data_IF_854349406534
#
_entry.id   IF_854349406534
#
_cell.length_a   1.000
_cell.length_b   1.000
_cell.length_c   1.000
_cell.angle_alpha   90.00
_cell.angle_beta   90.00
_cell.angle_gamma   90.00
#
_symmetry.space_group_name_H-M   'P 1'
#
loop_
_entity.id
_entity.type
_entity.pdbx_description
1 polymer ?
#
# COMPACT_ATOMS: atom_id res chain seq x y z
N UNK A 1 11.41 -11.39 -9.54
CA UNK A 1 11.84 -10.22 -9.54
C UNK A 1 11.68 -9.52 -8.33
N UNK A 2 11.51 -9.91 -6.73
CA UNK A 2 10.40 -9.44 -5.65
C UNK A 2 9.70 -8.22 -6.08
N UNK A 3 8.97 -7.34 -6.57
CA UNK A 3 7.82 -6.80 -7.07
C UNK A 3 6.35 -6.78 -6.08
N UNK A 4 6.21 -5.80 -4.82
CA UNK A 4 5.42 -5.89 -4.26
C UNK A 4 4.47 -4.73 -4.63
N UNK A 5 3.03 -5.23 -4.19
CA UNK A 5 2.29 -4.03 -3.76
C UNK A 5 1.76 -3.28 -2.61
N UNK A 6 2.03 -2.39 -2.04
CA UNK A 6 2.32 -1.58 -0.86
C UNK A 6 0.75 -0.93 -0.58
N UNK A 7 -0.27 -1.17 0.88
CA UNK A 7 -1.02 0.03 0.50
C UNK A 7 -0.66 -0.13 2.36
N UNK A 8 -0.60 1.42 2.92
CA UNK A 8 -0.92 2.00 4.62
C UNK A 8 -1.99 2.60 4.60
N UNK A 9 -2.47 1.91 5.91
CA UNK A 9 -3.01 3.00 6.49
C UNK A 9 -2.49 3.62 7.65
N UNK A 10 -2.29 4.93 7.31
CA UNK A 10 -0.79 5.55 8.06
C UNK A 10 -1.66 5.68 9.62
N UNK A 11 -3.06 5.34 9.99
CA UNK A 11 -3.47 5.86 11.33
C UNK A 11 -3.34 4.06 12.08
N UNK A 12 -2.80 2.71 11.27
CA UNK A 12 -3.10 1.64 11.73
C UNK A 12 -2.09 1.85 12.84
N UNK A 13 -2.28 0.79 13.73
CA UNK A 13 -1.04 0.60 14.84
C UNK A 13 -1.05 2.28 15.94
N UNK A 14 -2.02 2.59 16.48
CA UNK A 14 -1.98 4.33 16.77
C UNK A 14 -0.80 5.26 16.49
N UNK A 15 -0.69 5.49 14.83
CA UNK A 15 0.08 5.73 13.97
C UNK A 15 1.33 5.57 13.49
N UNK A 16 1.52 3.81 13.86
CA UNK A 16 2.94 3.18 13.01
C UNK A 16 2.93 3.17 12.26
N UNK A 17 1.82 2.54 10.95
CA UNK A 17 1.80 2.04 9.64
C UNK A 17 3.13 2.45 9.07
N UNK A 18 2.94 3.73 8.77
CA UNK A 18 4.21 3.74 7.83
C UNK A 18 5.70 3.14 8.85
N UNK A 19 6.08 3.07 9.92
CA UNK A 19 7.37 2.35 10.02
C UNK A 19 7.05 0.99 10.31
N UNK A 20 5.77 0.59 10.27
CA UNK A 20 5.48 -1.41 10.00
C UNK A 20 5.98 -1.47 8.65
N UNK A 21 5.31 -0.35 7.89
CA UNK A 21 5.67 -1.08 6.56
C UNK A 21 7.14 -0.64 5.28
N UNK A 22 7.75 0.37 6.30
CA UNK A 22 9.48 0.05 6.28
C UNK A 22 9.96 -1.41 6.78
N UNK A 23 9.71 -1.10 7.92
CA UNK A 23 10.47 -2.73 8.48
C UNK A 23 9.72 -4.22 7.67
N UNK A 24 8.91 -4.42 7.07
CA UNK A 24 7.95 -4.92 6.27
C UNK A 24 8.91 -5.28 5.23
N UNK A 25 8.78 -4.04 4.25
CA UNK A 25 9.53 -3.90 3.15
C UNK A 25 10.66 -4.29 3.06
N UNK A 26 11.59 -4.25 4.20
CA UNK A 26 13.09 -4.63 4.32
C UNK A 26 12.92 -5.41 4.61
N UNK A 27 12.27 -6.00 5.41
CA UNK A 27 12.35 -7.59 5.77
C UNK A 27 12.10 -8.85 5.08
N UNK A 28 11.17 -8.23 3.87
CA UNK A 28 11.04 -8.87 2.83
C UNK A 28 11.57 -8.73 1.57
N UNK A 29 12.67 -7.99 1.89
CA UNK A 29 14.09 -7.53 0.54
C UNK A 29 13.18 -7.65 -0.56
N UNK A 30 12.63 -6.45 -0.83
CA UNK A 30 11.45 -6.01 -1.65
C UNK A 30 12.75 -5.75 -2.94
N UNK A 31 12.46 -6.15 -4.15
CA UNK A 31 13.23 -4.68 -5.10
C UNK A 31 12.76 -4.04 -5.75
N UNK A 32 11.17 -4.36 -5.63
CA UNK A 32 10.42 -3.34 -6.36
C UNK A 32 9.16 -3.13 -5.64
N UNK A 33 8.65 -1.62 -5.40
CA UNK A 33 7.67 -1.77 -4.64
C UNK A 33 6.71 -0.54 -5.69
N UNK A 34 5.12 -0.77 -5.64
CA UNK A 34 4.14 -0.10 -6.14
C UNK A 34 3.15 0.51 -4.97
N UNK A 35 3.23 1.70 -4.83
CA UNK A 35 2.64 2.13 -3.35
C UNK A 35 1.74 3.09 -3.60
N UNK A 36 0.68 3.53 -2.90
CA UNK A 36 0.44 5.02 -2.96
C UNK A 36 1.08 6.38 -2.93
N UNK A 37 1.26 7.45 -3.23
CA UNK A 37 1.87 8.40 -2.88
C UNK A 37 1.63 8.90 -1.40
N UNK A 38 2.35 9.50 -0.46
CA UNK A 38 2.59 10.41 0.51
C UNK A 38 2.23 8.77 1.63
N UNK A 39 1.78 9.47 2.67
CA UNK A 39 1.33 8.47 3.77
C UNK A 39 0.56 6.92 3.20
N UNK A 40 -0.09 7.02 2.17
CA UNK A 40 -0.70 5.70 1.91
C UNK A 40 0.74 4.61 1.43
N UNK A 41 1.84 4.72 1.27
CA UNK A 41 3.18 4.26 1.72
C UNK A 41 4.70 4.98 1.14
N UNK A 42 4.19 5.49 -0.14
CA UNK A 42 5.51 6.02 -0.53
C UNK A 42 6.45 6.60 0.80
N UNK A 43 6.02 7.40 1.56
CA UNK A 43 6.47 8.21 2.60
C UNK A 43 7.55 7.04 3.61
N UNK A 44 7.37 5.65 3.38
CA UNK A 44 7.60 4.56 4.60
C UNK A 44 8.55 4.20 4.07
N UNK A 45 9.26 4.54 2.54
CA UNK A 45 10.04 3.74 1.64
C UNK A 45 11.13 4.61 1.44
N UNK A 46 10.82 5.99 1.87
CA UNK A 46 11.73 7.06 1.47
C UNK A 46 13.61 6.36 2.41
N UNK A 47 14.32 6.71 1.21
CA UNK A 47 15.91 6.37 1.41
C UNK A 47 15.69 5.14 1.89
N UNK A 48 15.41 3.84 1.32
CA UNK A 48 15.63 2.81 0.74
C UNK A 48 15.76 2.86 -0.51
N UNK A 49 17.16 1.15 -0.60
CA UNK A 49 17.26 1.07 -1.89
C UNK A 49 16.70 0.01 -2.62
N UNK A 50 15.26 0.49 -3.24
CA UNK A 50 14.98 -0.46 -4.00
C UNK A 50 13.90 0.68 -4.94
N UNK A 51 13.08 -0.11 -6.26
CA UNK A 51 12.69 0.89 -7.19
C UNK A 51 10.99 0.82 -6.49
N UNK A 52 10.71 2.29 -6.42
CA UNK A 52 9.15 2.76 -6.03
C UNK A 52 8.38 3.61 -7.12
N UNK A 53 7.58 2.47 -7.49
CA UNK A 53 6.27 3.48 -8.23
C UNK A 53 5.55 3.70 -7.24
N UNK A 54 5.10 5.45 -7.06
CA UNK A 54 4.24 5.79 -6.37
C UNK A 54 2.77 6.24 -7.24
N UNK A 55 1.56 5.90 -6.87
CA UNK A 55 0.56 6.20 -7.62
C UNK A 55 -0.06 7.08 -6.89
N UNK A 56 -0.51 8.49 -7.53
CA UNK A 56 -1.65 9.43 -7.35
C UNK A 56 -2.28 8.79 -6.90
N UNK A 57 -3.26 9.09 -5.68
CA UNK A 57 -4.84 9.43 -4.93
C UNK A 57 -5.55 10.73 -5.07
N UNK A 58 -6.72 10.67 -5.42
CA UNK A 58 -7.74 11.29 -5.11
C UNK A 58 -7.60 11.82 -3.86
N UNK A 59 -6.98 12.88 -2.99
CA UNK A 59 -6.95 13.63 -1.58
C UNK A 59 -8.40 13.17 -1.34
N UNK A 60 -9.41 13.93 -2.08
CA UNK A 60 -10.85 14.39 -2.47
C UNK A 60 -11.64 13.22 -1.90
N UNK A 61 -11.48 12.04 -1.70
CA UNK A 61 -12.38 10.94 -1.59
C UNK A 61 -12.07 10.03 -0.68
N UNK A 62 -12.11 11.09 0.42
CA UNK A 62 -11.50 10.19 1.82
C UNK A 62 -11.61 8.41 2.04
N UNK A 63 -13.36 8.28 1.79
CA UNK A 63 -13.85 6.93 1.98
C UNK A 63 -13.40 6.13 1.15
N UNK A 64 -12.86 6.43 -0.10
CA UNK A 64 -12.37 5.19 -0.82
C UNK A 64 -10.76 5.19 -1.55
N UNK A 65 -10.02 5.81 -0.77
CA UNK A 65 -8.45 6.14 -0.83
C UNK A 65 -8.44 4.39 -0.86
N UNK A 66 -8.67 3.68 -0.15
CA UNK A 66 -7.69 2.32 -0.42
C UNK A 66 -8.52 1.36 -1.34
N UNK A 67 -9.81 1.60 -1.62
CA UNK A 67 -10.38 0.93 -2.20
C UNK A 67 -9.34 1.02 -3.83
N UNK A 68 -9.30 2.23 -4.45
CA UNK A 68 -9.15 2.88 -5.42
C UNK A 68 -7.50 2.76 -5.60
N UNK A 69 -6.38 3.06 -4.68
CA UNK A 69 -5.50 1.98 -4.71
C UNK A 69 -5.12 0.60 -4.82
N UNK A 70 -6.08 -0.14 -4.62
CA UNK A 70 -5.85 -1.70 -4.41
C UNK A 70 -6.49 -1.99 -5.64
N UNK A 71 -7.01 -0.94 -6.23
CA UNK A 71 -7.42 -1.62 -7.52
C UNK A 71 -6.75 -1.27 -8.69
N UNK A 72 -5.77 -0.28 -8.52
CA UNK A 72 -4.71 0.31 -9.56
C UNK A 72 -3.60 -0.53 -9.07
N UNK A 73 -3.20 -0.80 -8.34
CA UNK A 73 -2.05 -1.62 -7.71
C UNK A 73 -2.62 -3.24 -8.33
N UNK A 74 -3.83 -3.59 -8.11
CA UNK A 74 -4.16 -5.01 -8.72
C UNK A 74 -3.55 -4.80 -10.48
N UNK A 75 -3.72 -4.09 -11.28
CA UNK A 75 -4.04 -3.86 -12.82
C UNK A 75 -2.08 -3.91 -13.41
N UNK A 76 -1.84 -4.28 -11.58
CA UNK A 76 0.07 -4.26 -12.58
C UNK A 76 0.83 -5.40 -11.84
N UNK A 77 1.95 -5.82 -12.93
CA UNK A 77 2.60 -6.88 -12.27
C UNK A 77 3.25 -6.85 -11.24
N UNK A 78 2.21 -7.78 -9.64
CA UNK A 78 3.01 -7.24 -8.57
C UNK A 78 2.74 -8.67 -7.95
N UNK A 79 3.94 -9.14 -7.68
CA UNK A 79 3.98 -10.83 -6.97
C UNK A 79 2.63 -11.27 -5.66
N UNK A 80 2.36 -9.96 -4.87
CA UNK A 80 1.85 -9.86 -3.75
C UNK A 80 1.79 -8.41 -3.53
N UNK A 81 0.80 -8.50 -2.66
CA UNK A 81 -0.21 -6.74 -1.73
C UNK A 81 -0.16 -7.00 -0.80
N UNK A 82 0.93 -6.01 0.39
CA UNK A 82 0.83 -6.04 1.09
C UNK A 82 0.38 -5.23 2.02
N UNK A 83 -0.61 -5.03 3.24
CA UNK A 83 -1.67 -4.08 3.63
C UNK A 83 -0.97 -3.93 4.92
N UNK A 84 -1.24 -2.64 4.82
CA UNK A 84 -1.03 -2.32 6.82
C UNK A 84 -1.56 -1.55 7.48
N UNK A 85 -2.72 -2.22 7.86
CA UNK A 85 -3.81 -1.72 8.00
C UNK A 85 -4.67 -2.17 9.40
N UNK A 86 -5.90 -2.10 9.71
CA UNK A 86 -6.85 -3.03 10.82
C UNK A 86 -7.67 -3.23 9.74
N UNK A 87 -8.59 -4.56 10.32
CA UNK A 87 -10.03 -5.25 9.82
C UNK A 87 -10.05 -4.32 8.40
N UNK A 88 -10.82 -3.02 8.89
CA UNK A 88 -11.38 -2.34 7.92
C UNK A 88 -10.73 -2.03 6.75
N UNK A 89 -9.20 -1.33 7.03
CA UNK A 89 -8.37 -1.27 5.33
C UNK A 89 -8.62 -3.07 4.94
N UNK A 90 -8.09 -3.94 5.42
CA UNK A 90 -8.51 -5.19 4.78
C UNK A 90 -9.81 -5.28 4.35
N UNK A 91 -10.68 -5.32 4.72
CA UNK A 91 -11.65 -5.36 3.87
C UNK A 91 -11.98 -4.20 2.54
N UNK A 92 -11.66 -3.10 2.62
CA UNK A 92 -11.60 -2.20 1.51
C UNK A 92 -10.92 -2.79 0.62
N UNK A 93 -9.07 -3.82 0.93
CA UNK A 93 -8.97 -3.96 -0.21
C UNK A 93 -9.64 -5.52 -0.81
N UNK A 94 -10.11 -6.16 0.52
CA UNK A 94 -10.18 -7.44 -0.30
C UNK A 94 -12.32 -7.41 -1.37
N UNK A 95 -12.61 -6.00 -1.20
CA UNK A 95 -13.67 -6.26 -1.69
C UNK A 95 -13.31 -5.20 -3.07
N UNK A 96 -12.04 -4.52 -3.21
CA UNK A 96 -11.60 -3.78 -4.72
C UNK A 96 -11.47 -4.89 -5.17
N UNK A 97 -10.75 -5.95 -4.97
CA UNK A 97 -10.18 -6.97 -5.67
C UNK A 97 -10.97 -7.87 -6.44
N UNK A 98 -12.26 -8.21 -5.58
CA UNK A 98 -13.20 -9.00 -6.28
C UNK A 98 -14.91 -8.72 -6.73
N UNK A 99 -14.54 -7.03 -6.80
CA UNK A 99 -15.69 -6.04 -7.16
C UNK A 99 -17.07 -6.24 -6.31
N UNK A 100 -16.34 -6.66 -4.90
CA UNK A 100 -17.87 -7.01 -3.91
C UNK A 100 -18.47 -5.39 -3.05
N UNK A 101 -18.83 -4.80 -4.10
CA UNK A 101 -19.52 -3.78 -3.14
C UNK A 101 -21.19 -3.82 -3.70
#
# INVERSE_FOLDING_TARGET
MNRLGLIVNPRAGNGSGLKVAREAMSALAAAAVVTGEGEMGAAALEGLSLSITALSWNQSRNKERTFTLAQQIAQLDVEALVVIGGDGTLADVAWALHDLT
#
